data_IF_376608811115
#
_entry.id   IF_376608811115
#
_cell.length_a   1.000
_cell.length_b   1.000
_cell.length_c   1.000
_cell.angle_alpha   90.00
_cell.angle_beta   90.00
_cell.angle_gamma   90.00
#
_symmetry.space_group_name_H-M   'P 1'
#
loop_
_entity.id
_entity.type
_entity.pdbx_description
1 polymer ?
#
# COMPACT_ATOMS: atom_id res chain seq x y z
N UNK A 1 1.68 74.00 52.54
CA UNK A 1 0.40 74.23 51.66
C UNK A 1 0.18 72.97 51.38
N UNK A 2 -0.10 71.62 51.69
CA UNK A 2 -1.66 71.47 52.82
C UNK A 2 -2.70 71.48 51.62
N UNK A 3 -3.09 70.21 51.02
CA UNK A 3 -4.11 69.80 50.97
C UNK A 3 -4.81 68.58 50.66
N UNK A 4 -5.34 67.68 51.39
CA UNK A 4 -5.62 66.29 51.83
C UNK A 4 -6.98 66.41 50.98
N UNK A 5 -7.13 64.96 50.03
CA UNK A 5 -8.65 64.79 49.89
C UNK A 5 -8.38 63.23 50.46
N UNK A 6 -8.65 63.13 51.55
CA UNK A 6 -10.02 61.86 51.86
C UNK A 6 -11.50 62.35 51.69
N UNK A 7 -11.96 61.43 51.19
CA UNK A 7 -13.07 61.12 50.72
C UNK A 7 -13.46 60.29 49.92
N UNK A 8 -13.79 59.18 49.42
CA UNK A 8 -14.52 58.53 48.23
C UNK A 8 -15.20 57.17 49.08
N UNK A 9 -16.28 57.41 49.15
CA UNK A 9 -17.37 56.45 49.78
C UNK A 9 -17.21 55.06 49.61
N UNK A 10 -17.36 54.44 50.18
CA UNK A 10 -17.49 52.88 50.61
C UNK A 10 -18.83 52.63 49.35
N UNK A 11 -18.50 52.10 48.87
CA UNK A 11 -19.59 51.22 47.52
C UNK A 11 -19.67 49.97 48.57
N UNK A 12 -20.89 50.55 48.98
CA UNK A 12 -21.75 48.74 49.78
C UNK A 12 -21.59 47.99 48.57
N UNK A 13 -21.68 46.72 48.69
CA UNK A 13 -21.51 45.44 47.93
C UNK A 13 -23.02 44.77 48.51
N UNK A 14 -24.19 44.83 47.44
CA UNK A 14 -25.53 44.46 48.00
C UNK A 14 -25.33 42.71 47.90
N UNK A 15 -25.74 42.18 49.03
CA UNK A 15 -25.88 40.87 49.67
C UNK A 15 -26.54 39.84 48.18
N UNK A 16 -25.95 39.33 47.49
CA UNK A 16 -26.43 38.33 46.62
C UNK A 16 -26.87 36.84 47.33
N UNK A 17 -28.08 36.90 47.95
CA UNK A 17 -28.95 36.12 48.10
C UNK A 17 -30.00 36.55 47.50
N UNK A 18 -29.55 35.90 46.36
CA UNK A 18 -30.61 36.28 44.91
C UNK A 18 -30.51 34.50 44.41
N UNK A 19 -31.71 33.55 44.95
CA UNK A 19 -32.00 32.07 44.50
C UNK A 19 -31.75 32.36 43.14
N UNK A 20 -31.08 31.26 42.83
CA UNK A 20 -31.17 30.39 41.53
C UNK A 20 -32.60 29.85 41.49
N UNK A 21 -33.26 30.91 40.71
CA UNK A 21 -34.55 30.55 40.09
C UNK A 21 -33.85 29.49 38.63
N UNK A 22 -35.30 28.25 38.89
CA UNK A 22 -34.88 27.49 37.68
C UNK A 22 -35.27 27.67 36.73
N UNK A 23 -34.26 28.19 35.48
CA UNK A 23 -34.70 28.50 34.20
C UNK A 23 -35.10 27.55 33.56
N UNK A 24 -36.68 27.80 32.73
CA UNK A 24 -37.56 26.81 32.19
C UNK A 24 -36.52 25.81 31.36
N UNK A 25 -36.50 24.56 31.95
CA UNK A 25 -35.69 23.34 30.84
C UNK A 25 -36.33 23.83 29.73
N UNK A 26 -35.75 23.96 28.77
CA UNK A 26 -35.71 24.01 27.48
C UNK A 26 -36.09 22.31 26.95
N UNK A 27 -37.63 22.58 26.56
CA UNK A 27 -37.34 20.85 25.58
C UNK A 27 -36.42 20.59 24.99
N UNK A 28 -35.88 21.55 24.23
CA UNK A 28 -34.82 21.50 23.08
C UNK A 28 -33.92 20.97 23.49
N UNK A 29 -33.22 21.17 25.12
CA UNK A 29 -32.37 19.97 25.16
C UNK A 29 -32.46 18.43 25.66
N UNK A 30 -33.49 18.41 26.14
CA UNK A 30 -34.04 16.61 26.32
C UNK A 30 -34.43 16.39 24.81
N UNK A 31 -34.78 16.88 24.09
CA UNK A 31 -35.05 16.06 22.47
C UNK A 31 -33.48 16.22 22.19
N UNK A 32 -32.14 17.31 22.03
CA UNK A 32 -30.98 17.21 21.49
C UNK A 32 -30.03 15.75 22.76
N UNK A 33 -30.51 15.03 23.47
CA UNK A 33 -29.42 13.94 24.18
C UNK A 33 -30.71 12.92 24.17
N UNK A 34 -31.51 12.75 23.40
CA UNK A 34 -32.41 11.58 22.59
C UNK A 34 -31.93 11.72 21.22
N UNK A 35 -31.50 12.60 20.64
CA UNK A 35 -31.03 12.52 19.15
C UNK A 35 -29.74 12.49 19.44
N UNK A 36 -28.81 12.19 20.31
CA UNK A 36 -27.10 11.70 20.29
C UNK A 36 -27.47 10.42 20.85
N UNK A 37 -28.06 10.01 21.51
CA UNK A 37 -28.25 8.53 21.70
C UNK A 37 -28.80 7.69 19.89
N UNK A 38 -29.48 8.24 19.14
CA UNK A 38 -30.43 7.79 18.15
C UNK A 38 -28.78 8.39 16.74
N UNK A 39 -28.32 9.31 17.17
CA UNK A 39 -26.58 9.16 16.21
C UNK A 39 -26.22 8.47 16.07
N UNK A 40 -25.65 7.96 17.48
CA UNK A 40 -24.67 6.73 17.61
C UNK A 40 -25.47 5.84 16.77
N UNK A 41 -26.38 5.61 17.22
CA UNK A 41 -27.16 3.97 16.27
C UNK A 41 -27.22 3.88 14.85
N UNK A 42 -27.87 5.46 14.25
CA UNK A 42 -27.36 5.57 12.97
C UNK A 42 -26.04 5.67 12.59
N UNK A 43 -25.06 6.46 13.04
CA UNK A 43 -23.88 6.34 12.56
C UNK A 43 -23.54 4.74 12.42
N UNK A 44 -23.21 3.96 13.55
CA UNK A 44 -23.30 2.69 13.78
C UNK A 44 -23.86 1.68 12.79
N UNK A 45 -25.65 1.79 12.31
CA UNK A 45 -26.17 1.13 11.31
C UNK A 45 -25.42 1.73 9.73
N UNK A 46 -25.23 3.13 9.57
CA UNK A 46 -24.54 3.10 8.23
C UNK A 46 -23.07 2.71 8.06
N UNK A 47 -22.30 2.53 9.42
CA UNK A 47 -21.12 1.97 8.62
C UNK A 47 -20.95 0.74 9.03
N UNK A 48 -22.33 -0.30 9.89
CA UNK A 48 -21.90 -1.46 10.12
C UNK A 48 -22.21 -2.47 8.89
N UNK A 49 -22.91 -1.63 8.15
CA UNK A 49 -23.47 -2.60 6.79
C UNK A 49 -22.76 -2.69 5.37
N UNK A 50 -21.88 -1.81 5.50
CA UNK A 50 -20.84 -1.67 4.67
C UNK A 50 -19.76 -2.31 5.39
N UNK A 51 -19.26 -2.04 6.52
CA UNK A 51 -18.15 -3.39 7.22
C UNK A 51 -18.42 -4.55 7.60
N UNK A 52 -19.39 -4.87 7.45
CA UNK A 52 -20.21 -5.87 7.66
C UNK A 52 -19.90 -7.20 6.20
N UNK A 53 -20.30 -6.23 5.26
CA UNK A 53 -20.30 -6.82 4.18
C UNK A 53 -19.16 -7.06 3.37
N UNK A 54 -18.35 -6.10 3.55
CA UNK A 54 -16.81 -6.25 3.33
C UNK A 54 -16.02 -7.21 4.23
N UNK A 55 -16.08 -7.33 5.44
CA UNK A 55 -15.43 -7.86 6.28
C UNK A 55 -16.16 -9.54 5.96
N UNK A 56 -17.27 -9.96 5.68
CA UNK A 56 -18.09 -11.01 5.25
C UNK A 56 -17.48 -11.75 3.82
N UNK A 57 -17.40 -10.64 2.81
CA UNK A 57 -16.36 -11.20 1.12
C UNK A 57 -15.28 -11.33 1.62
N UNK A 58 -14.53 -10.62 2.04
CA UNK A 58 -12.72 -10.55 2.41
C UNK A 58 -12.62 -12.09 2.85
N UNK A 59 -13.05 -11.61 4.36
CA UNK A 59 -12.59 -13.20 5.33
C UNK A 59 -13.65 -14.45 4.29
N UNK A 60 -14.67 -14.39 4.09
CA UNK A 60 -15.40 -15.36 3.87
C UNK A 60 -14.47 -15.95 2.43
N UNK A 61 -13.92 -15.05 1.62
CA UNK A 61 -13.19 -15.63 0.14
C UNK A 61 -12.10 -15.73 0.63
N UNK A 62 -10.90 -15.54 1.61
CA UNK A 62 -10.28 -15.87 2.12
C UNK A 62 -10.27 -17.16 2.64
N UNK A 63 -11.45 -17.77 3.20
CA UNK A 63 -11.77 -19.39 4.49
C UNK A 63 -11.98 -19.81 3.38
N UNK A 64 -12.75 -19.43 2.11
CA UNK A 64 -13.25 -20.55 1.31
C UNK A 64 -11.74 -20.77 0.54
N UNK A 65 -11.06 -19.88 0.46
CA UNK A 65 -9.52 -20.17 -0.67
C UNK A 65 -8.67 -21.60 0.34
N UNK A 66 -8.80 -20.95 1.90
CA UNK A 66 -7.82 -22.07 2.80
C UNK A 66 -8.39 -23.36 2.88
N UNK A 67 -10.21 -23.06 3.08
CA UNK A 67 -10.68 -24.64 2.58
C UNK A 67 -10.87 -25.48 1.05
N UNK A 68 -10.50 -24.91 0.28
CA UNK A 68 -10.35 -25.44 -1.03
C UNK A 68 -8.99 -25.85 -0.84
N UNK A 69 -7.77 -25.87 0.22
CA UNK A 69 -6.84 -26.34 -0.22
C UNK A 69 -6.83 -27.73 0.33
N UNK A 70 -7.80 -27.82 1.16
CA UNK A 70 -8.56 -29.58 1.54
C UNK A 70 -8.84 -30.07 0.70
N UNK A 71 -9.54 -29.81 -0.19
CA UNK A 71 -10.40 -31.14 -0.97
C UNK A 71 -9.60 -31.80 -1.76
N UNK A 72 -10.32 -32.98 -1.90
CA UNK A 72 -9.58 -33.81 -2.72
C UNK A 72 -9.31 -33.98 -4.20
N UNK A 73 -8.57 -34.32 -4.85
CA UNK A 73 -8.92 -34.27 -6.34
C UNK A 73 -9.38 -35.85 -6.44
N UNK A 74 -10.79 -35.83 -7.20
CA UNK A 74 -11.41 -37.35 -7.70
C UNK A 74 -10.23 -37.50 -9.02
N UNK A 75 -9.71 -38.30 -8.98
CA UNK A 75 -8.75 -38.99 -9.93
C UNK A 75 -9.16 -39.31 -11.29
N UNK A 76 -10.67 -39.55 -11.16
CA UNK A 76 -11.46 -40.15 -12.30
C UNK A 76 -12.27 -38.65 -13.48
N UNK A 77 -12.59 -37.63 -12.58
CA UNK A 77 -13.15 -36.66 -13.03
C UNK A 77 -12.32 -35.70 -12.92
N UNK A 78 -11.05 -35.48 -12.41
CA UNK A 78 -10.71 -34.29 -12.13
C UNK A 78 -11.20 -33.14 -11.77
N UNK A 79 -12.48 -32.95 -10.91
CA UNK A 79 -12.87 -32.12 -10.33
C UNK A 79 -12.43 -32.08 -8.42
N UNK A 80 -12.49 -30.92 -7.82
CA UNK A 80 -12.64 -31.32 -6.23
C UNK A 80 -13.93 -32.37 -5.76
N UNK A 81 -13.60 -32.92 -4.96
CA UNK A 81 -14.03 -33.93 -4.36
C UNK A 81 -14.74 -33.48 -3.04
N UNK A 82 -15.75 -33.67 -2.46
CA UNK A 82 -16.46 -33.59 -1.22
C UNK A 82 -15.51 -33.88 0.14
N UNK A 83 -14.80 -34.37 -0.38
CA UNK A 83 -13.45 -35.69 0.87
C UNK A 83 -12.26 -34.47 1.30
N UNK A 84 -12.37 -34.33 2.83
CA UNK A 84 -11.22 -33.96 3.28
C UNK A 84 -10.26 -34.70 3.25
N UNK A 85 -9.09 -34.01 2.22
CA UNK A 85 -7.71 -34.14 2.96
C UNK A 85 -6.83 -32.83 3.24
N UNK A 86 -5.61 -33.85 3.89
CA UNK A 86 -4.42 -32.60 4.18
C UNK A 86 -3.41 -32.80 2.79
N UNK A 87 -3.59 -33.76 2.23
CA UNK A 87 -2.30 -34.38 1.06
C UNK A 87 -1.85 -33.16 0.15
N UNK A 88 -2.63 -31.83 0.15
CA UNK A 88 -2.53 -30.75 -0.73
C UNK A 88 -2.08 -29.54 0.32
N UNK A 89 -2.04 -29.73 0.97
CA UNK A 89 -0.73 -29.18 2.49
C UNK A 89 0.36 -29.73 2.42
N UNK A 90 0.16 -31.13 2.48
CA UNK A 90 1.89 -31.77 2.43
C UNK A 90 2.22 -31.88 1.80
N UNK A 91 1.56 -31.93 0.36
CA UNK A 91 2.99 -31.90 -0.77
C UNK A 91 2.79 -30.01 -0.89
N UNK A 92 2.16 -29.39 -0.56
CA UNK A 92 3.12 -27.93 -1.00
C UNK A 92 4.03 -27.46 0.00
N UNK A 93 4.09 -28.19 1.33
CA UNK A 93 5.09 -28.13 2.50
C UNK A 93 6.27 -29.04 1.95
N UNK A 94 6.16 -30.08 1.99
CA UNK A 94 7.19 -30.97 1.28
C UNK A 94 8.72 -30.08 0.62
N UNK A 95 8.98 -29.41 1.24
CA UNK A 95 10.08 -28.97 0.83
C UNK A 95 11.71 -29.71 0.42
N UNK A 96 11.86 -31.13 0.93
CA UNK A 96 12.83 -31.99 0.44
C UNK A 96 12.28 -32.66 -1.13
N UNK A 97 10.86 -32.30 -1.46
CA UNK A 97 10.30 -33.05 -2.37
C UNK A 97 10.97 -32.68 -3.81
N UNK A 98 11.84 -33.25 -4.49
CA UNK A 98 12.42 -32.86 -5.65
C UNK A 98 11.00 -31.83 -6.28
N UNK A 99 10.15 -32.64 -6.61
CA UNK A 99 9.02 -31.43 -7.48
C UNK A 99 8.33 -30.62 -6.53
N UNK A 100 8.83 -30.61 -5.34
CA UNK A 100 8.25 -29.06 -4.79
C UNK A 100 9.43 -28.08 -4.55
N UNK A 101 10.50 -28.54 -5.03
CA UNK A 101 12.28 -28.05 -4.57
C UNK A 101 11.47 -26.33 -5.59
N UNK A 102 11.46 -27.25 -6.69
CA UNK A 102 11.65 -26.05 -7.89
C UNK A 102 10.49 -25.14 -7.54
N UNK A 103 9.54 -25.28 -6.72
CA UNK A 103 8.33 -23.83 -6.60
C UNK A 103 9.23 -23.22 -5.38
N UNK A 104 9.54 -23.62 -4.47
CA UNK A 104 10.43 -23.28 -3.08
C UNK A 104 11.81 -22.33 -3.79
N UNK A 105 12.26 -22.68 -4.44
CA UNK A 105 13.08 -21.90 -5.47
C UNK A 105 12.52 -20.68 -5.91
N UNK A 106 11.49 -20.49 -7.19
CA UNK A 106 10.90 -19.71 -7.19
C UNK A 106 9.88 -18.67 -6.11
N UNK A 107 9.48 -19.39 -5.29
CA UNK A 107 9.11 -18.53 -4.12
C UNK A 107 10.02 -17.52 -3.41
N UNK A 108 10.83 -17.85 -3.02
CA UNK A 108 12.31 -17.46 -2.40
C UNK A 108 12.56 -16.19 -3.37
N UNK A 109 12.89 -16.45 -4.75
CA UNK A 109 12.96 -15.68 -5.83
C UNK A 109 12.03 -14.34 -5.53
N UNK A 110 11.06 -15.15 -5.75
CA UNK A 110 10.03 -13.98 -5.67
C UNK A 110 9.97 -12.65 -4.71
N UNK A 111 10.32 -13.04 -3.53
CA UNK A 111 10.36 -12.83 -2.12
C UNK A 111 11.53 -12.14 -2.28
N UNK A 112 12.50 -12.40 -2.96
CA UNK A 112 13.78 -11.78 -3.44
C UNK A 112 13.47 -10.08 -4.10
N UNK A 113 12.36 -10.20 -5.41
CA UNK A 113 11.95 -9.78 -6.27
C UNK A 113 11.18 -8.35 -5.67
N UNK A 114 10.51 -9.12 -4.62
CA UNK A 114 9.55 -8.23 -3.64
C UNK A 114 10.39 -7.45 -3.10
N UNK A 115 11.31 -7.48 -2.58
CA UNK A 115 12.30 -6.59 -1.85
C UNK A 115 12.74 -5.63 -1.90
N UNK A 116 13.54 -6.33 -3.56
CA UNK A 116 14.53 -5.41 -4.67
C UNK A 116 13.51 -4.38 -5.47
N UNK A 117 11.89 -4.61 -5.75
CA UNK A 117 11.39 -3.65 -6.46
C UNK A 117 10.90 -2.82 -5.23
N UNK A 118 10.41 -3.11 -4.03
CA UNK A 118 9.84 -2.08 -2.64
C UNK A 118 11.26 -1.33 -2.20
N UNK A 119 12.36 -1.71 -2.52
CA UNK A 119 13.67 -0.98 -1.85
C UNK A 119 13.91 0.16 -3.63
N UNK A 120 13.44 -0.24 -4.63
CA UNK A 120 13.95 0.64 -5.63
C UNK A 120 12.65 1.91 -5.63
N UNK A 121 11.48 1.28 -5.37
CA UNK A 121 10.67 2.48 -4.93
C UNK A 121 10.73 3.36 -4.08
N UNK A 122 11.23 2.73 -2.88
CA UNK A 122 11.74 3.48 -2.25
C UNK A 122 12.82 4.97 -2.17
N UNK A 123 13.78 3.79 -3.19
CA UNK A 123 14.91 4.92 -3.32
C UNK A 123 14.24 6.13 -4.81
N UNK A 124 13.44 5.42 -5.27
CA UNK A 124 12.66 6.48 -6.51
C UNK A 124 11.53 7.83 -5.46
N UNK A 125 10.88 6.97 -4.94
CA UNK A 125 9.81 7.70 -4.21
C UNK A 125 10.20 8.94 -3.35
N UNK A 126 11.55 8.70 -2.80
CA UNK A 126 11.73 9.62 -1.39
C UNK A 126 12.10 11.01 -2.12
N UNK A 127 13.26 11.32 -3.10
CA UNK A 127 13.80 12.24 -3.57
C UNK A 127 12.75 12.98 -4.31
N UNK A 128 11.39 12.37 -4.97
CA UNK A 128 10.46 13.10 -5.84
C UNK A 128 9.66 13.48 -4.83
N UNK A 129 9.45 12.83 -3.75
CA UNK A 129 8.24 13.34 -2.77
C UNK A 129 8.90 14.55 -1.98
N UNK A 130 10.31 14.47 -1.91
CA UNK A 130 10.96 15.22 -0.84
C UNK A 130 10.87 16.77 -1.78
N UNK A 131 11.40 16.86 -3.11
CA UNK A 131 11.20 17.79 -4.19
C UNK A 131 9.95 18.26 -4.00
N UNK A 132 8.90 17.49 -4.31
CA UNK A 132 7.52 18.30 -3.97
C UNK A 132 6.70 19.03 -3.21
N UNK A 133 7.07 17.88 -2.01
CA UNK A 133 7.18 18.63 -0.84
C UNK A 133 7.76 19.75 -0.13
N UNK A 134 8.84 19.53 -0.21
CA UNK A 134 10.10 21.04 0.43
C UNK A 134 10.40 21.92 -0.78
N UNK A 135 10.71 21.57 -1.95
CA UNK A 135 11.61 22.23 -3.08
C UNK A 135 10.22 23.02 -3.92
N UNK A 136 9.26 22.31 -4.27
CA UNK A 136 8.47 22.97 -5.25
C UNK A 136 7.88 24.37 -4.76
N UNK A 137 7.48 25.25 -5.96
CA UNK A 137 6.84 26.16 -5.50
C UNK A 137 5.00 25.87 -5.23
N UNK A 138 4.44 26.45 -4.48
CA UNK A 138 2.71 26.34 -4.06
C UNK A 138 1.92 25.54 -5.48
N UNK A 139 2.50 26.67 -6.45
CA UNK A 139 1.45 26.30 -7.55
C UNK A 139 1.68 24.77 -8.09
N UNK A 140 3.14 24.57 -8.97
CA UNK A 140 3.74 23.49 -8.99
C UNK A 140 3.12 22.49 -8.19
N UNK A 141 3.30 22.69 -6.86
CA UNK A 141 3.41 21.31 -6.11
C UNK A 141 1.55 20.50 -6.28
N UNK A 142 0.94 20.97 -6.59
CA UNK A 142 -0.31 20.51 -6.72
C UNK A 142 -0.12 19.62 -8.31
N UNK A 143 0.20 20.59 -8.99
CA UNK A 143 0.11 19.90 -10.58
C UNK A 143 1.08 18.70 -10.00
N UNK A 144 2.13 19.06 -10.16
CA UNK A 144 3.11 17.62 -9.74
C UNK A 144 2.51 16.30 -8.91
N UNK A 145 1.98 16.87 -8.05
CA UNK A 145 0.74 15.56 -7.25
C UNK A 145 0.12 15.10 -7.99
N UNK A 146 -0.72 15.76 -8.87
CA UNK A 146 -1.94 15.58 -9.83
C UNK A 146 -1.06 14.25 -10.68
N UNK A 147 0.13 15.07 -11.36
CA UNK A 147 0.87 14.27 -12.51
C UNK A 147 1.12 12.81 -11.97
N UNK A 148 1.59 13.11 -10.42
CA UNK A 148 2.00 10.90 -10.19
C UNK A 148 0.85 10.63 -9.84
N UNK A 149 -0.34 10.66 -9.54
CA UNK A 149 -2.11 10.38 -9.49
C UNK A 149 -1.88 9.73 -10.90
N UNK A 150 -2.00 10.38 -11.85
CA UNK A 150 -2.97 10.44 -13.10
C UNK A 150 -2.62 8.43 -13.89
N UNK A 151 -1.65 7.90 -13.24
CA UNK A 151 -0.86 6.84 -14.05
C UNK A 151 -2.14 6.30 -12.88
N UNK A 152 -2.18 6.14 -11.89
CA UNK A 152 -3.07 5.63 -11.24
C UNK A 152 -4.62 5.19 -12.10
N UNK A 153 -4.84 6.24 -12.49
CA UNK A 153 -6.36 6.80 -13.50
C UNK A 153 -6.21 5.37 -14.81
N UNK A 154 -4.82 4.77 -15.04
CA UNK A 154 -4.71 3.83 -16.02
C UNK A 154 -5.15 2.44 -15.55
N UNK A 155 -5.80 1.65 -16.11
CA UNK A 155 -5.65 0.02 -15.73
C UNK A 155 -4.23 -0.20 -15.59
N UNK A 156 -4.76 -1.78 -14.91
CA UNK A 156 -3.13 -2.30 -14.69
C UNK A 156 -2.99 -2.78 -16.12
N UNK A 157 -3.56 -3.52 -16.42
CA UNK A 157 -3.38 -4.51 -17.47
C UNK A 157 -2.85 -3.30 -18.79
N UNK A 158 -3.88 -2.05 -19.04
CA UNK A 158 -3.27 -1.17 -19.90
C UNK A 158 -1.57 -0.40 -20.02
N UNK A 159 -1.75 -0.52 -18.51
CA UNK A 159 0.22 -0.56 -18.45
C UNK A 159 0.90 -1.36 -18.51
N UNK A 160 0.46 -2.47 -18.26
CA UNK A 160 1.53 -3.51 -18.69
C UNK A 160 1.50 -4.32 -19.67
N UNK A 161 1.04 -3.96 -20.67
CA UNK A 161 0.25 -4.21 -22.07
C UNK A 161 1.35 -2.92 -22.70
N UNK A 162 1.34 -1.35 -22.32
CA UNK A 162 1.74 -0.50 -22.84
C UNK A 162 3.41 -0.89 -22.38
N UNK A 163 3.95 -1.34 -21.09
CA UNK A 163 5.06 -1.70 -21.09
C UNK A 163 5.68 -2.76 -22.41
N UNK A 164 5.22 -3.34 -22.22
CA UNK A 164 5.62 -4.47 -23.10
C UNK A 164 5.68 -4.21 -24.80
N UNK A 165 4.78 -2.82 -25.11
CA UNK A 165 5.23 -2.46 -26.15
C UNK A 165 6.39 -1.40 -26.74
N UNK A 166 6.57 -0.96 -25.33
CA UNK A 166 7.88 0.10 -25.59
C UNK A 166 8.97 -0.36 -25.39
N UNK A 167 9.12 -1.83 -24.46
CA UNK A 167 10.53 -2.66 -24.21
C UNK A 167 10.39 -3.40 -25.35
N UNK A 168 9.64 -3.74 -26.66
CA UNK A 168 9.85 -5.04 -27.14
C UNK A 168 11.25 -4.72 -28.47
N UNK A 169 11.81 -5.78 -28.41
CA UNK A 169 12.93 -5.93 -29.02
C UNK A 169 13.06 -6.17 -30.48
N UNK A 170 11.86 -6.28 -31.00
CA UNK A 170 11.50 -6.72 -32.37
C UNK A 170 10.23 -5.47 -32.91
N UNK A 171 10.16 -4.51 -33.47
CA UNK A 171 9.49 -3.93 -34.35
C UNK A 171 7.79 -3.72 -33.51
N UNK A 172 7.97 -3.36 -31.99
CA UNK A 172 6.43 -3.36 -31.55
C UNK A 172 5.74 -2.04 -32.16
N UNK A 173 4.35 -1.94 -32.39
CA UNK A 173 4.00 -0.78 -32.82
C UNK A 173 4.09 0.23 -33.24
N UNK A 174 5.05 0.86 -32.17
CA UNK A 174 5.79 1.99 -31.73
C UNK A 174 7.35 2.05 -32.94
N UNK A 175 7.79 1.35 -33.68
CA UNK A 175 8.87 1.26 -34.56
C UNK A 175 8.46 2.03 -35.51
N UNK A 176 9.34 3.60 -35.84
CA UNK A 176 9.10 4.54 -36.54
C UNK A 176 8.93 3.88 -38.24
N UNK A 177 8.05 4.33 -39.07
CA UNK A 177 8.15 3.54 -40.05
C UNK A 177 9.10 3.75 -40.57
N UNK A 178 10.11 2.77 -41.38
CA UNK A 178 11.55 2.75 -41.97
C UNK A 178 13.02 2.62 -41.34
N UNK A 179 12.72 2.58 -39.80
CA UNK A 179 13.74 1.74 -39.67
C UNK A 179 13.32 0.37 -38.81
N UNK A 180 13.76 -0.55 -39.48
CA UNK A 180 13.37 -2.18 -38.17
C UNK A 180 14.56 -2.08 -37.94
N UNK A 181 13.68 -2.18 -36.22
CA UNK A 181 14.04 -2.66 -34.67
C UNK A 181 13.62 -1.90 -34.13
N UNK A 182 12.46 -2.46 -32.96
CA UNK A 182 13.02 -1.72 -31.56
C UNK A 182 11.65 -1.50 -31.06
N UNK A 183 11.55 -1.53 -29.75
CA UNK A 183 10.37 -1.02 -29.12
C UNK A 183 10.38 0.68 -29.06
N UNK A 184 9.75 1.18 -28.34
CA UNK A 184 9.84 2.92 -27.82
C UNK A 184 11.49 3.21 -27.40
N UNK A 185 11.84 2.54 -26.37
CA UNK A 185 12.75 2.80 -25.93
C UNK A 185 14.10 2.82 -26.75
N UNK A 186 14.21 1.37 -27.62
CA UNK A 186 15.42 0.93 -28.14
C UNK A 186 15.59 2.11 -29.20
N UNK A 187 14.37 2.42 -29.88
CA UNK A 187 14.50 3.95 -30.71
C UNK A 187 14.64 5.38 -30.12
N UNK A 188 14.14 5.25 -28.94
CA UNK A 188 14.28 7.01 -28.32
C UNK A 188 15.63 6.67 -27.67
N UNK A 189 16.04 5.58 -26.74
CA UNK A 189 17.30 6.25 -25.97
C UNK A 189 18.30 4.94 -26.35
N UNK A 190 18.05 4.21 -27.33
CA UNK A 190 18.77 3.31 -27.97
C UNK A 190 19.44 2.03 -27.17
N UNK A 191 18.94 1.82 -26.34
CA UNK A 191 18.92 0.73 -25.20
C UNK A 191 17.03 0.43 -25.15
N UNK A 192 16.90 -1.15 -24.89
CA UNK A 192 15.79 -1.71 -24.25
C UNK A 192 16.46 -2.86 -23.28
N UNK A 193 15.88 -3.21 -22.14
CA UNK A 193 16.21 -4.17 -21.60
C UNK A 193 15.44 -5.61 -21.82
N UNK A 194 14.51 -5.38 -23.34
CA UNK A 194 14.09 -6.82 -24.27
C UNK A 194 13.06 -7.25 -22.83
N UNK A 195 12.45 -8.45 -23.65
CA UNK A 195 11.78 -9.08 -22.30
C UNK A 195 12.51 -9.70 -21.10
N UNK A 196 11.83 -10.51 -19.87
CA UNK A 196 12.81 -11.19 -19.09
C UNK A 196 12.48 -10.08 -17.72
N UNK A 197 13.75 -10.93 -17.03
CA UNK A 197 13.57 -10.57 -15.74
C UNK A 197 13.96 -9.26 -15.47
N UNK A 198 14.93 -8.62 -16.00
CA UNK A 198 14.65 -6.93 -15.68
C UNK A 198 13.33 -5.88 -16.23
N UNK A 199 12.89 -6.61 -17.09
CA UNK A 199 11.56 -5.73 -17.96
C UNK A 199 10.55 -5.89 -16.42
N UNK A 200 10.76 -7.50 -16.40
CA UNK A 200 9.33 -7.47 -15.24
C UNK A 200 9.82 -6.61 -13.95
N UNK A 201 11.38 -6.86 -13.25
CA UNK A 201 11.50 -5.47 -12.14
C UNK A 201 10.97 -3.90 -12.53
N UNK A 202 11.34 -3.86 -13.86
CA UNK A 202 11.42 -2.32 -14.23
C UNK A 202 9.54 -2.05 -14.26
N UNK A 203 9.06 -2.94 -15.22
CA UNK A 203 7.37 -2.62 -15.17
C UNK A 203 6.64 -2.86 -13.94
N UNK A 204 7.07 -3.95 -12.96
CA UNK A 204 7.37 -3.57 -11.39
C UNK A 204 7.05 -2.42 -11.01
N UNK A 205 8.31 -1.89 -10.94
CA UNK A 205 8.83 -0.89 -10.35
C UNK A 205 7.61 0.63 -10.84
N UNK A 206 7.71 0.75 -12.15
CA UNK A 206 6.68 1.55 -12.40
C UNK A 206 5.13 1.86 -12.16
N UNK A 207 4.80 0.66 -12.12
CA UNK A 207 3.26 0.27 -11.35
C UNK A 207 2.97 0.80 -9.84
N UNK A 208 4.45 0.10 -9.13
CA UNK A 208 4.25 0.58 -7.78
C UNK A 208 4.50 1.43 -7.18
N UNK A 209 5.22 2.06 -8.07
CA UNK A 209 6.13 3.62 -7.18
C UNK A 209 5.07 4.20 -6.95
N UNK A 210 3.46 4.87 -7.24
CA UNK A 210 2.91 5.57 -6.74
C UNK A 210 2.67 5.37 -5.68
N UNK A 211 2.02 4.27 -4.75
CA UNK A 211 1.77 3.38 -3.52
C UNK A 211 2.83 3.66 -3.06
N UNK A 212 3.85 3.80 -3.21
CA UNK A 212 4.93 4.38 -2.12
C UNK A 212 4.90 5.64 -2.18
N UNK A 213 4.93 6.52 -3.13
CA UNK A 213 4.88 7.87 -3.18
C UNK A 213 4.16 8.29 -2.42
N UNK A 214 2.49 7.60 -2.51
CA UNK A 214 1.62 8.80 -1.56
C UNK A 214 1.57 8.54 0.18
N UNK A 215 2.12 7.50 0.85
CA UNK A 215 2.47 7.54 2.16
C UNK A 215 3.83 8.47 2.31
N UNK A 216 4.47 8.67 1.74
CA UNK A 216 5.71 9.33 2.14
C UNK A 216 5.86 10.73 1.33
N UNK A 217 5.07 11.05 1.10
CA UNK A 217 4.28 12.84 0.74
C UNK A 217 3.39 13.13 1.26
N UNK A 218 2.41 11.98 1.96
CA UNK A 218 1.76 12.39 3.10
C UNK A 218 2.53 12.62 5.00
N UNK A 219 3.65 11.65 4.99
CA UNK A 219 4.47 12.15 5.48
C UNK A 219 5.15 12.92 5.69
N UNK A 220 6.07 13.72 4.86
CA UNK A 220 6.88 14.63 4.56
C UNK A 220 5.90 15.83 4.99
N UNK A 221 4.13 16.03 4.17
CA UNK A 221 3.82 16.75 4.16
C UNK A 221 3.25 17.25 6.33
N UNK A 222 3.32 16.12 6.52
CA UNK A 222 3.18 16.47 8.34
C UNK A 222 4.68 16.91 8.50
N UNK A 223 5.26 17.30 8.31
CA UNK A 223 6.83 17.19 9.14
C UNK A 223 6.41 19.05 9.30
N UNK A 224 6.41 19.80 10.27
CA UNK A 224 6.72 21.24 10.28
C UNK A 224 7.93 21.53 10.08
N UNK A 225 8.22 22.92 9.08
CA UNK A 225 9.14 23.91 8.92
C UNK A 225 10.11 24.23 10.62
N UNK A 226 9.29 24.20 11.17
CA UNK A 226 10.30 24.74 12.47
C UNK A 226 10.97 23.33 12.75
N UNK A 227 10.73 22.16 12.41
CA UNK A 227 11.72 21.23 12.98
C UNK A 227 12.85 21.14 12.31
N UNK A 228 12.85 21.66 11.15
CA UNK A 228 13.99 21.60 9.84
C UNK A 228 14.86 23.05 10.23
N UNK A 229 14.39 24.12 10.61
CA UNK A 229 14.63 25.52 11.09
C UNK A 229 15.79 24.99 12.51
N UNK A 230 15.06 24.53 13.30
CA UNK A 230 15.49 23.93 14.58
C UNK A 230 16.41 23.47 14.70
N UNK A 231 16.62 22.02 13.86
CA UNK A 231 18.11 21.43 13.14
C UNK A 231 18.76 22.24 12.90
N UNK A 232 19.16 23.15 11.81
CA UNK A 232 19.68 24.17 11.27
C UNK A 232 20.11 25.14 11.99
N UNK A 233 19.35 25.60 13.73
CA UNK A 233 20.04 26.44 14.37
C UNK A 233 21.53 25.49 15.27
N UNK A 234 20.64 24.56 14.97
CA UNK A 234 21.90 23.83 15.98
C UNK A 234 23.07 23.43 15.20
N UNK A 235 23.16 23.92 13.85
CA UNK A 235 24.66 23.64 13.11
C UNK A 235 24.71 22.76 12.47
N UNK A 236 23.12 21.98 11.80
CA UNK A 236 22.94 20.75 11.60
C UNK A 236 23.41 20.51 9.86
N UNK A 237 24.39 20.02 9.30
CA UNK A 237 24.33 19.62 7.64
C UNK A 237 23.56 19.21 7.51
N UNK A 238 22.47 19.70 5.79
CA UNK A 238 21.39 18.92 5.30
C UNK A 238 21.51 17.65 5.09
N UNK A 239 22.17 16.68 5.09
CA UNK A 239 22.73 15.57 4.97
C UNK A 239 22.67 14.61 6.41
N UNK A 240 22.75 15.40 7.59
CA UNK A 240 22.99 15.33 8.76
C UNK A 240 20.93 15.42 9.34
N UNK A 241 20.83 16.37 8.85
CA UNK A 241 19.44 16.64 9.04
C UNK A 241 18.40 15.70 8.99
N UNK A 242 18.40 15.07 7.09
CA UNK A 242 17.90 14.37 6.62
C UNK A 242 18.25 12.43 7.45
N UNK A 243 18.97 12.54 8.08
CA UNK A 243 19.15 10.98 8.11
C UNK A 243 18.97 10.63 9.86
N UNK A 244 18.80 12.19 10.63
CA UNK A 244 18.81 12.22 11.57
C UNK A 244 17.22 12.37 12.38
N UNK A 245 16.95 12.98 11.43
CA UNK A 245 15.36 13.72 11.42
C UNK A 245 14.61 13.52 10.56
N UNK A 246 14.78 13.84 9.27
CA UNK A 246 13.93 13.25 8.17
C UNK A 246 13.30 12.21 8.35
N UNK A 247 14.34 11.42 7.95
CA UNK A 247 14.38 9.56 8.02
C UNK A 247 13.56 9.10 8.91
N UNK A 248 13.76 9.20 10.41
CA UNK A 248 13.44 8.50 11.41
C UNK A 248 11.94 8.92 11.41
N UNK A 249 11.15 9.97 11.36
CA UNK A 249 10.54 10.01 11.09
C UNK A 249 9.08 9.88 10.27
N UNK A 250 9.70 9.69 8.90
CA UNK A 250 9.29 8.99 7.76
C UNK A 250 9.17 7.67 7.59
N UNK A 251 9.85 6.86 8.67
CA UNK A 251 10.19 5.51 8.86
C UNK A 251 8.61 5.05 8.45
N UNK A 252 7.56 5.35 9.76
CA UNK A 252 6.25 4.99 9.77
C UNK A 252 5.76 5.07 8.20
N UNK A 253 5.68 6.30 7.37
CA UNK A 253 5.13 5.85 6.23
C UNK A 253 6.07 5.74 5.22
N UNK A 254 7.11 5.50 5.32
CA UNK A 254 7.77 4.37 4.27
C UNK A 254 7.40 2.70 4.57
N UNK A 255 7.28 2.37 5.81
CA UNK A 255 6.47 1.24 6.22
C UNK A 255 5.29 0.94 5.55
N UNK A 256 4.59 1.87 5.74
CA UNK A 256 3.14 1.62 4.72
C UNK A 256 3.25 1.63 3.48
N UNK A 257 4.13 2.65 2.81
CA UNK A 257 3.93 2.12 1.66
C UNK A 257 4.61 0.94 1.08
N UNK A 258 5.74 0.64 1.98
CA UNK A 258 6.60 -0.45 1.26
C UNK A 258 5.56 -2.26 1.56
N UNK A 259 4.31 -2.07 2.74
CA UNK A 259 3.10 -2.85 2.65
C UNK A 259 2.66 -3.22 1.21
N UNK A 260 2.16 -2.28 0.60
CA UNK A 260 1.73 -1.92 -0.52
C UNK A 260 2.28 -2.38 -1.49
N UNK A 261 3.71 -1.78 -1.49
CA UNK A 261 4.78 -2.42 -2.61
C UNK A 261 5.12 -3.60 -2.95
N UNK A 262 5.40 -3.96 -1.66
CA UNK A 262 5.66 -5.58 -1.30
C UNK A 262 4.71 -6.58 -1.64
N UNK A 263 3.59 -6.22 -1.08
CA UNK A 263 2.65 -7.48 -1.39
C UNK A 263 1.82 -7.31 -2.66
N UNK A 264 1.40 -6.08 -3.12
CA UNK A 264 1.58 -6.17 -4.68
C UNK A 264 2.28 -6.85 -5.59
N UNK A 265 3.75 -6.44 -5.67
CA UNK A 265 4.50 -7.19 -6.05
C UNK A 265 4.60 -8.77 -5.73
N UNK A 266 4.63 -9.12 -4.49
CA UNK A 266 4.76 -10.52 -4.21
C UNK A 266 3.64 -11.47 -4.97
N UNK A 267 2.56 -10.65 -4.92
CA UNK A 267 0.97 -11.78 -5.57
C UNK A 267 0.88 -11.45 -7.06
N UNK A 268 1.95 -11.00 -7.86
CA UNK A 268 1.57 -10.95 -8.91
C UNK A 268 2.13 -11.87 -10.15
N UNK A 269 1.18 -12.14 -10.72
CA UNK A 269 1.63 -12.94 -12.02
C UNK A 269 1.27 -12.82 -13.84
N UNK A 270 0.43 -11.14 -13.15
CA UNK A 270 -0.01 -11.10 -14.73
C UNK A 270 1.48 -10.42 -15.66
N UNK A 271 2.10 -9.08 -15.06
CA UNK A 271 3.48 -9.06 -15.34
C UNK A 271 4.03 -9.77 -16.52
N UNK A 272 4.45 -10.85 -14.95
CA UNK A 272 5.28 -11.94 -15.60
C UNK A 272 5.21 -12.59 -16.58
N UNK A 273 3.80 -12.73 -16.90
CA UNK A 273 2.92 -13.53 -17.75
C UNK A 273 3.67 -12.74 -19.30
N UNK A 274 3.23 -11.24 -19.17
CA UNK A 274 3.41 -10.30 -20.29
C UNK A 274 4.56 -10.17 -20.62
N UNK A 275 5.69 -9.66 -20.00
CA UNK A 275 7.13 -9.41 -20.52
C UNK A 275 8.07 -10.05 -19.82
N UNK A 276 7.43 -11.43 -19.68
CA UNK A 276 8.43 -12.36 -20.09
C UNK A 276 9.17 -12.73 -21.60
N UNK A 277 10.13 -13.62 -21.62
CA UNK A 277 10.83 -14.05 -22.57
C UNK A 277 10.80 -15.42 -22.46
N UNK A 278 9.88 -16.42 -22.17
CA UNK A 278 9.71 -17.84 -22.45
C UNK A 278 9.85 -18.17 -21.12
N UNK A 279 10.07 -17.83 -19.88
CA UNK A 279 10.58 -18.39 -18.66
C UNK A 279 8.97 -18.25 -17.91
N UNK A 280 8.21 -19.62 -17.99
CA UNK A 280 7.01 -19.17 -17.45
C UNK A 280 7.13 -19.49 -15.99
N UNK A 281 8.01 -19.68 -15.13
CA UNK A 281 8.16 -20.01 -13.83
C UNK A 281 9.08 -18.67 -13.18
N UNK A 282 9.13 -17.61 -13.62
CA UNK A 282 9.93 -16.45 -12.71
C UNK A 282 9.35 -16.23 -11.60
N UNK A 283 8.02 -15.83 -11.53
CA UNK A 283 7.56 -15.66 -10.04
C UNK A 283 6.50 -16.18 -9.51
N UNK A 284 6.25 -16.33 -8.31
CA UNK A 284 5.49 -17.43 -7.78
C UNK A 284 4.10 -17.49 -7.87
N UNK A 285 3.77 -16.14 -8.25
CA UNK A 285 2.45 -15.88 -8.49
C UNK A 285 1.96 -16.48 -9.84
N UNK A 286 2.92 -16.86 -10.95
CA UNK A 286 2.76 -17.54 -12.51
C UNK A 286 2.81 -19.25 -11.89
N UNK A 287 3.82 -19.55 -10.85
CA UNK A 287 3.11 -21.30 -10.43
C UNK A 287 1.84 -21.06 -9.86
N UNK A 288 1.30 -20.44 -8.87
CA UNK A 288 -0.43 -20.82 -8.76
C UNK A 288 -0.83 -20.66 -9.98
N UNK A 289 -1.02 -19.87 -10.42
CA UNK A 289 -1.74 -19.48 -11.92
C UNK A 289 -2.15 -21.07 -12.64
N UNK A 290 -0.89 -21.50 -12.69
CA UNK A 290 -0.51 -22.68 -13.70
C UNK A 290 -0.87 -23.91 -13.37
N UNK A 291 -0.69 -23.59 -12.17
CA UNK A 291 -1.50 -24.79 -11.15
C UNK A 291 -2.94 -25.16 -11.11
N UNK A 292 -3.53 -23.55 -10.46
CA UNK A 292 -4.83 -23.62 -10.95
C UNK A 292 -5.32 -23.55 -12.06
N UNK A 293 -4.98 -23.48 -13.50
CA UNK A 293 -5.29 -23.66 -15.08
C UNK A 293 -4.88 -25.01 -15.07
N UNK A 294 -4.08 -25.94 -14.60
CA UNK A 294 -4.06 -27.87 -14.48
C UNK A 294 -5.14 -27.52 -13.55
N UNK A 295 -5.63 -29.34 -13.74
CA UNK A 295 -6.55 -30.13 -12.91
C UNK A 295 -6.87 -30.07 -11.52
N UNK A 296 -5.21 -29.59 -11.30
CA UNK A 296 -5.24 -29.89 -9.44
C UNK A 296 -5.53 -28.19 -9.33
N UNK A 297 -6.92 -27.65 -8.56
CA UNK A 297 -6.64 -26.37 -8.25
C UNK A 297 -6.49 -25.78 -6.68
N UNK A 298 -6.81 -27.77 -5.90
CA UNK A 298 -6.58 -27.62 -4.26
C UNK A 298 -5.42 -27.33 -3.67
N UNK A 299 -3.90 -28.11 -4.75
CA UNK A 299 -3.07 -27.58 -4.74
C UNK A 299 -2.55 -26.39 -5.08
N UNK A 300 -2.77 -25.42 -6.03
CA UNK A 300 -2.82 -24.29 -6.05
C UNK A 300 -3.24 -23.58 -4.91
N UNK A 301 -4.48 -23.69 -4.65
CA UNK A 301 -5.33 -23.11 -3.07
C UNK A 301 -3.86 -23.58 -1.95
N UNK A 302 -3.23 -24.43 -1.56
CA UNK A 302 -1.85 -24.91 -0.87
C UNK A 302 -1.23 -23.87 -1.30
N UNK A 303 -0.50 -23.83 -2.25
CA UNK A 303 0.36 -22.71 -2.82
C UNK A 303 0.28 -21.29 -2.46
N UNK A 304 -1.27 -20.64 -2.08
CA UNK A 304 -1.20 -19.71 -2.01
C UNK A 304 -0.98 -19.30 -0.43
N UNK A 305 -1.28 -20.13 0.51
CA UNK A 305 -0.54 -19.92 1.88
C UNK A 305 0.72 -19.75 2.12
N UNK A 306 1.49 -19.54 1.30
CA UNK A 306 3.25 -19.17 0.80
C UNK A 306 3.01 -17.88 0.81
N UNK A 307 2.65 -17.17 -0.26
CA UNK A 307 2.71 -15.67 0.20
C UNK A 307 2.11 -15.29 0.92
N UNK A 308 0.42 -15.60 1.55
CA UNK A 308 -0.24 -15.03 2.77
C UNK A 308 0.56 -14.91 3.95
N UNK A 309 1.17 -16.60 4.01
CA UNK A 309 1.98 -16.14 5.92
C UNK A 309 3.55 -15.28 5.60
N UNK A 310 4.03 -15.33 4.18
CA UNK A 310 4.66 -13.51 4.21
C UNK A 310 4.51 -12.38 4.24
N UNK A 311 3.38 -12.12 3.89
CA UNK A 311 2.51 -10.74 3.99
C UNK A 311 2.17 -10.52 5.05
N UNK A 312 1.69 -11.28 5.91
CA UNK A 312 1.40 -11.45 7.64
C UNK A 312 2.78 -10.74 8.01
N UNK A 313 4.07 -11.71 7.96
CA UNK A 313 4.83 -12.00 8.47
C UNK A 313 5.58 -10.34 8.73
N UNK A 314 5.55 -10.20 7.51
CA UNK A 314 5.78 -8.63 6.89
C UNK A 314 5.05 -7.57 7.09
N UNK A 315 3.79 -8.19 7.34
CA UNK A 315 2.95 -7.22 8.37
C UNK A 315 3.52 -6.66 9.46
N UNK A 316 3.41 -7.99 10.46
CA UNK A 316 4.01 -7.69 11.81
C UNK A 316 5.38 -6.97 12.10
N UNK A 317 6.15 -7.51 10.87
CA UNK A 317 7.56 -6.63 11.07
C UNK A 317 7.27 -5.26 10.70
N UNK A 318 6.83 -4.62 9.75
CA UNK A 318 6.72 -3.24 9.57
C UNK A 318 5.52 -2.47 10.57
N UNK A 319 4.61 -3.39 11.03
CA UNK A 319 3.98 -2.77 12.57
C UNK A 319 5.20 -2.66 13.71
N UNK A 320 6.34 -3.47 13.45
CA UNK A 320 7.78 -2.50 15.17
C UNK A 320 8.13 -1.43 14.31
N UNK A 321 7.82 -1.01 13.27
CA UNK A 321 8.45 -0.08 12.59
C UNK A 321 7.78 1.10 12.67
N UNK A 322 6.38 1.14 13.52
CA UNK A 322 5.63 2.30 13.20
C UNK A 322 4.67 2.32 12.24
N UNK A 323 4.29 1.34 11.54
CA UNK A 323 3.52 1.55 10.07
C UNK A 323 2.08 2.02 10.88
N UNK A 324 1.72 1.70 11.73
CA UNK A 324 0.51 2.27 12.10
C UNK A 324 0.25 3.01 13.34
N UNK A 325 1.21 3.55 13.64
CA UNK A 325 1.04 4.76 14.82
C UNK A 325 0.43 6.12 14.45
N UNK A 326 0.45 6.39 12.95
CA UNK A 326 0.08 7.33 12.74
C UNK A 326 -1.36 7.32 11.38
N UNK A 327 -2.00 6.22 11.70
CA UNK A 327 -3.50 5.58 11.03
C UNK A 327 -4.66 5.97 12.23
#
# INVERSE_FOLDING_TARGET
MGERLDDAPLVTEPDAQGGRAAGPSHPLRALNRKFHGRRRLGVGSLLGLPLTWMLFVYIGSLLLLVVSAFYRLDPATQKPSNDLTTENLVQAFKFWDPDVWGAVWVFFRTVGVALLVTFICFLIALPVTFFISKVAWKGARRGLVVALLLPLWAGYLVKGYAWKAMISPAGGRFAAAGKGSGGFLESTVGWTPGYGRVAIIVTLVYLWVPYMILPIYAGLDRLSPSLLDAAGDLGARPFRTFRSVILPLLLPSVAAGSIFTFSLTLGDYIVPQIVNNGEERFMFGTVINSTFGAPNQPLAAAYTMWPLIIIIMYLFGMKRLGAFENL
#
